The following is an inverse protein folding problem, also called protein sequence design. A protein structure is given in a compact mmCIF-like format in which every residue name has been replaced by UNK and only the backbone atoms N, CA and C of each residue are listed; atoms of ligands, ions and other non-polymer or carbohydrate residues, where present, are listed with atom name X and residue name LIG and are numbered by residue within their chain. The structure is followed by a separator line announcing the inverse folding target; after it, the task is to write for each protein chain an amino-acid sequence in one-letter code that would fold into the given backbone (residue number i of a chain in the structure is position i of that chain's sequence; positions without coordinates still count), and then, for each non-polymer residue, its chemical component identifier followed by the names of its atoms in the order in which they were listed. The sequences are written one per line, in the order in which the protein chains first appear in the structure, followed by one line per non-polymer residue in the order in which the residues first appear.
data_IF_880589437803
#
_entry.id   IF_880589437803
#
_cell.length_a   1.000
_cell.length_b   1.000
_cell.length_c   1.000
_cell.angle_alpha   90.00
_cell.angle_beta   90.00
_cell.angle_gamma   90.00
#
_symmetry.space_group_name_H-M   'P 1'
#
loop_
_entity.id
_entity.type
_entity.pdbx_description
1 polymer ?
#
# COMPACT_ATOMS: atom_id res chain seq x y z
N UNK A 1 19.93 2.72 2.13
CA UNK A 1 18.55 2.20 1.63
C UNK A 1 17.30 2.31 1.68
N UNK A 2 17.17 3.49 0.88
CA UNK A 2 15.89 4.39 1.76
C UNK A 2 13.98 3.49 1.50
N UNK A 3 13.58 3.48 2.38
CA UNK A 3 12.56 3.24 2.77
C UNK A 3 11.20 3.66 2.75
N UNK A 4 10.55 3.84 2.49
CA UNK A 4 9.64 4.23 1.59
C UNK A 4 9.63 5.26 0.60
N UNK A 5 10.18 5.05 0.00
CA UNK A 5 10.52 6.04 -1.39
C UNK A 5 8.71 6.33 -2.12
N UNK A 6 7.86 7.13 -1.66
CA UNK A 6 7.31 7.63 -2.08
C UNK A 6 7.80 9.09 -2.80
N UNK A 7 9.02 9.40 -3.00
CA UNK A 7 9.63 10.58 -3.02
C UNK A 7 10.59 10.27 -4.24
N UNK A 8 10.28 9.63 -5.44
CA UNK A 8 10.85 10.02 -6.76
C UNK A 8 10.52 8.78 -7.82
N UNK A 9 9.48 8.22 -7.45
CA UNK A 9 9.26 7.18 -8.23
C UNK A 9 8.08 7.21 -8.80
N UNK A 10 7.12 8.13 -8.23
CA UNK A 10 5.51 8.98 -9.11
C UNK A 10 6.44 10.26 -9.15
N UNK A 11 6.07 10.27 -10.67
CA UNK A 11 6.88 10.85 -11.85
C UNK A 11 7.06 12.64 -10.87
N UNK A 12 8.10 13.27 -11.60
CA UNK A 12 8.40 15.06 -11.43
C UNK A 12 7.05 15.86 -11.07
N UNK A 13 7.20 16.54 -10.80
CA UNK A 13 5.56 17.21 -9.75
C UNK A 13 4.45 17.11 -10.96
N UNK A 14 5.25 17.41 -12.80
CA UNK A 14 4.46 17.74 -13.65
C UNK A 14 4.13 16.34 -14.36
N UNK A 15 3.92 15.34 -13.75
CA UNK A 15 3.82 14.05 -14.22
C UNK A 15 2.62 13.86 -13.38
N UNK A 16 2.69 14.27 -12.25
CA UNK A 16 1.07 13.81 -10.83
C UNK A 16 0.29 13.93 -12.11
N UNK A 17 -0.46 14.28 -13.00
CA UNK A 17 -1.68 14.47 -13.29
C UNK A 17 -2.02 13.47 -14.41
N UNK A 18 -0.75 13.07 -14.91
CA UNK A 18 -0.91 11.95 -16.27
C UNK A 18 -0.88 10.69 -15.26
N UNK A 19 0.09 10.34 -14.65
CA UNK A 19 -0.20 9.42 -13.41
C UNK A 19 -1.45 9.08 -12.65
N UNK A 20 -1.65 9.97 -11.92
CA UNK A 20 -2.87 9.78 -11.80
C UNK A 20 -4.33 9.52 -12.83
N UNK A 21 -4.58 10.47 -14.07
CA UNK A 21 -5.48 9.64 -14.94
C UNK A 21 -5.40 8.17 -15.23
N UNK A 22 -3.46 8.57 -15.52
CA UNK A 22 -3.68 6.54 -15.77
C UNK A 22 -3.75 5.41 -14.71
N UNK A 23 -3.87 6.16 -13.86
CA UNK A 23 -4.05 4.93 -12.45
C UNK A 23 -5.97 5.11 -12.44
N UNK A 24 -6.56 6.34 -12.94
CA UNK A 24 -7.65 6.72 -12.65
C UNK A 24 -8.53 5.27 -13.92
N UNK A 25 -7.94 5.16 -15.31
CA UNK A 25 -7.88 4.45 -16.05
C UNK A 25 -8.27 2.97 -15.93
N UNK A 26 -6.86 2.57 -15.32
CA UNK A 26 -6.79 1.37 -15.50
C UNK A 26 -7.88 0.96 -14.15
N UNK A 27 -8.35 1.60 -12.82
CA UNK A 27 -9.07 1.63 -11.88
C UNK A 27 -10.55 0.98 -12.79
N UNK A 28 -10.37 2.20 -13.65
CA UNK A 28 -11.81 2.18 -13.92
C UNK A 28 -12.54 0.89 -14.75
N UNK A 29 -11.53 0.28 -15.58
CA UNK A 29 -10.83 -0.84 -15.96
C UNK A 29 -11.39 -1.86 -15.21
N UNK A 30 -11.03 -1.92 -14.01
CA UNK A 30 -10.60 -3.05 -13.08
C UNK A 30 -12.23 -2.87 -12.18
N UNK A 31 -12.25 -1.57 -11.94
CA UNK A 31 -13.80 -2.48 -11.36
C UNK A 31 -15.22 -2.39 -12.36
N UNK A 32 -15.10 -2.37 -13.73
CA UNK A 32 -15.67 -2.92 -14.27
C UNK A 32 -16.17 -4.93 -14.15
N UNK A 33 -14.63 -5.13 -14.05
CA UNK A 33 -14.60 -6.47 -13.95
C UNK A 33 -14.47 -7.29 -12.71
N UNK A 34 -14.58 -6.14 -11.30
CA UNK A 34 -14.72 -6.51 -9.81
C UNK A 34 -16.21 -6.40 -9.71
N UNK A 35 -17.25 -5.68 -10.44
CA UNK A 35 -18.61 -5.38 -10.73
C UNK A 35 -19.36 -6.76 -10.89
N UNK A 36 -18.63 -7.38 -12.40
CA UNK A 36 -19.07 -8.71 -12.86
C UNK A 36 -18.76 -9.85 -11.83
N UNK A 37 -17.71 -9.72 -11.22
CA UNK A 37 -17.23 -10.77 -10.57
C UNK A 37 -17.94 -11.59 -9.30
N UNK A 38 -18.37 -12.69 -8.89
CA UNK A 38 -19.54 -13.54 -8.37
C UNK A 38 -19.18 -13.56 -7.03
N UNK A 39 -19.66 -13.54 -5.72
CA UNK A 39 -19.80 -13.67 -5.09
C UNK A 39 -18.48 -14.65 -4.42
N UNK A 40 -18.73 -15.89 -4.97
CA UNK A 40 -17.79 -16.31 -4.54
C UNK A 40 -16.36 -16.69 -5.25
N UNK A 41 -15.72 -15.69 -5.67
CA UNK A 41 -14.89 -15.71 -6.28
C UNK A 41 -14.10 -14.56 -5.75
N UNK A 42 -15.09 -13.37 -5.34
CA UNK A 42 -14.64 -12.16 -4.21
C UNK A 42 -14.20 -13.15 -2.90
N UNK A 43 -15.19 -13.84 -2.22
CA UNK A 43 -14.74 -14.82 -0.90
C UNK A 43 -13.31 -15.20 -0.88
N UNK A 44 -13.27 -15.96 -1.93
CA UNK A 44 -11.60 -16.74 -2.28
C UNK A 44 -10.95 -15.83 -2.60
N UNK A 45 -10.64 -14.80 -3.09
CA UNK A 45 -9.80 -13.62 -2.94
C UNK A 45 -9.51 -12.94 -1.58
N UNK A 46 -10.86 -12.71 -0.85
CA UNK A 46 -10.28 -12.36 0.64
C UNK A 46 -9.66 -13.05 1.65
N UNK A 47 -9.70 -14.17 1.49
CA UNK A 47 -9.29 -15.45 1.91
C UNK A 47 -7.71 -15.70 1.69
N UNK A 48 -7.48 -15.61 0.28
CA UNK A 48 -6.03 -15.67 -0.01
C UNK A 48 -5.19 -14.23 -0.06
N UNK A 49 -6.05 -13.13 0.26
CA UNK A 49 -5.25 -11.86 0.70
C UNK A 49 -4.83 -12.42 2.16
N UNK A 50 -5.71 -12.84 3.19
CA UNK A 50 -5.49 -12.96 4.44
C UNK A 50 -4.34 -14.32 4.54
N UNK A 51 -4.53 -15.05 3.79
CA UNK A 51 -3.60 -16.49 3.96
C UNK A 51 -2.23 -15.23 3.57
N UNK A 52 -2.47 -14.58 2.30
CA UNK A 52 -0.68 -13.87 2.54
C UNK A 52 -0.09 -13.14 3.17
N UNK A 53 -1.18 -12.36 3.28
CA UNK A 53 -0.88 -11.51 4.48
C UNK A 53 -0.05 -11.95 5.83
N UNK A 54 -0.48 -12.99 6.74
CA UNK A 54 -0.05 -13.82 7.71
C UNK A 54 1.32 -14.63 6.70
N UNK A 55 1.26 -15.36 5.81
CA UNK A 55 2.38 -16.24 5.43
C UNK A 55 3.37 -14.98 5.05
N UNK A 56 3.35 -13.99 4.90
CA UNK A 56 4.46 -12.67 4.79
C UNK A 56 4.44 -11.65 5.82
N UNK A 57 3.85 -11.96 7.11
CA UNK A 57 3.60 -10.95 8.33
C UNK A 57 5.56 -10.50 8.29
N UNK A 58 6.78 -11.26 8.42
CA UNK A 58 7.99 -11.17 8.61
C UNK A 58 8.20 -9.95 8.08
N UNK A 59 8.02 -10.02 6.42
CA UNK A 59 8.19 -9.23 5.41
C UNK A 59 7.58 -7.91 5.56
N UNK A 60 6.35 -7.88 6.10
CA UNK A 60 5.80 -7.02 6.06
C UNK A 60 6.24 -5.84 7.24
N UNK A 61 6.72 -6.31 8.42
CA UNK A 61 6.94 -6.40 9.93
C UNK A 61 8.15 -5.25 9.70
N UNK A 62 8.92 -6.32 8.85
CA UNK A 62 10.69 -5.80 8.56
C UNK A 62 10.97 -4.39 8.03
N UNK A 63 9.83 -4.28 6.79
CA UNK A 63 9.31 -2.99 5.77
C UNK A 63 9.20 -2.04 6.51
N UNK A 64 8.11 -1.95 7.64
CA UNK A 64 7.13 -1.17 8.36
C UNK A 64 7.98 -0.39 9.36
N UNK A 65 8.74 -1.64 10.20
CA UNK A 65 10.01 -1.24 11.13
C UNK A 65 10.62 0.32 10.44
N UNK A 66 11.24 0.08 9.36
CA UNK A 66 12.20 0.80 8.47
C UNK A 66 11.63 2.18 8.20
N UNK A 67 10.12 2.02 8.10
CA UNK A 67 8.85 3.19 7.39
C UNK A 67 8.86 4.32 8.90
N UNK A 68 8.92 3.21 10.31
CA UNK A 68 8.60 3.98 11.77
C UNK A 68 10.09 4.59 11.74
N UNK A 69 11.07 4.28 11.09
CA UNK A 69 12.21 4.60 11.53
C UNK A 69 12.24 5.75 10.71
N UNK A 70 12.23 5.95 9.24
CA UNK A 70 11.69 6.85 8.48
C UNK A 70 11.21 7.98 8.93
N UNK A 71 10.00 7.77 9.72
CA UNK A 71 9.22 9.01 10.47
C UNK A 71 9.44 9.23 11.78
N UNK A 72 10.27 8.24 12.42
CA UNK A 72 10.49 9.60 13.49
C UNK A 72 11.74 10.54 12.92
N UNK A 73 12.84 9.42 12.53
CA UNK A 73 13.47 11.19 11.88
C UNK A 73 12.89 12.57 11.20
N UNK A 74 12.27 11.88 10.87
CA UNK A 74 11.72 13.22 10.03
C UNK A 74 10.75 13.83 11.17
N UNK A 75 10.52 13.47 12.60
CA UNK A 75 9.96 14.37 13.35
C UNK A 75 8.59 14.36 13.51
N UNK A 76 8.18 13.32 12.82
CA UNK A 76 6.55 13.56 13.15
C UNK A 76 6.18 12.76 14.27
N UNK A 77 5.02 13.13 15.06
CA UNK A 77 4.30 12.92 16.21
C UNK A 77 4.09 11.88 16.49
N UNK A 78 4.14 11.70 18.00
CA UNK A 78 4.32 10.24 18.51
C UNK A 78 2.96 9.66 18.21
N UNK A 79 1.61 10.20 18.00
CA UNK A 79 0.48 9.70 17.79
C UNK A 79 0.10 9.64 16.04
N UNK A 80 0.78 9.58 15.31
CA UNK A 80 1.18 8.88 13.90
C UNK A 80 2.37 8.03 14.01
N UNK A 81 3.50 8.12 14.76
CA UNK A 81 4.50 6.66 14.58
C UNK A 81 3.64 5.75 15.32
N UNK A 82 2.67 5.71 16.46
CA UNK A 82 2.02 5.01 17.15
C UNK A 82 0.77 4.25 15.81
N UNK A 83 0.04 4.87 15.23
CA UNK A 83 -1.05 4.46 13.93
C UNK A 83 -0.47 4.09 12.67
N UNK A 84 1.30 4.37 12.74
CA UNK A 84 2.03 3.44 11.83
C UNK A 84 2.84 2.09 12.15
N UNK A 85 2.77 1.92 13.25
CA UNK A 85 3.59 0.59 13.95
C UNK A 85 2.61 -0.28 13.46
N UNK A 86 3.17 -1.20 13.19
CA UNK A 86 2.51 -2.55 13.11
C UNK A 86 3.33 -3.74 14.03
N UNK A 87 2.21 -4.40 14.95
CA UNK A 87 2.60 -5.73 15.88
C UNK A 87 2.68 -7.14 15.45
N UNK A 88 2.82 -7.53 15.81
CA UNK A 88 2.48 -9.28 15.90
C UNK A 88 1.38 -10.17 16.61
#
# INVERSE_FOLDING_TARGET
MPVLNLRSDLAEADALPELMAAIGRRARVAGRRMALASAQTKDRALRLIAERLRANAAEILRENARDVAAARQAGQSAALIDRLALDA
#
